data_IF_716052358113
#
_entry.id   IF_716052358113
#
_cell.length_a   1.000
_cell.length_b   1.000
_cell.length_c   1.000
_cell.angle_alpha   90.00
_cell.angle_beta   90.00
_cell.angle_gamma   90.00
#
_symmetry.space_group_name_H-M   'P 1'
#
loop_
_entity.id
_entity.type
_entity.pdbx_description
1 polymer ?
#
# COMPACT_ATOMS: atom_id res chain seq x y z
N UNK A 1 13.81 -6.72 9.03
CA UNK A 1 12.98 -6.34 9.34
C UNK A 1 11.60 -6.28 9.12
N UNK A 2 10.56 -6.33 9.78
CA UNK A 2 9.39 -6.53 9.35
C UNK A 2 8.16 -4.38 8.95
N UNK A 3 8.39 -4.28 7.73
CA UNK A 3 7.38 -3.07 7.10
C UNK A 3 5.92 -3.65 7.92
N UNK A 4 5.47 -2.27 7.70
CA UNK A 4 3.81 -1.90 7.76
C UNK A 4 3.27 -1.12 6.39
N UNK A 5 2.55 -2.16 6.22
CA UNK A 5 1.37 -1.25 5.03
C UNK A 5 -0.05 -1.12 4.83
N UNK A 6 -0.27 -0.34 4.25
CA UNK A 6 -1.64 -0.11 4.20
C UNK A 6 -2.70 -1.14 3.29
N UNK A 7 -3.43 -1.77 3.39
CA UNK A 7 -4.03 -3.08 2.76
C UNK A 7 -5.30 -2.88 2.88
N UNK A 8 -5.66 -2.92 1.18
CA UNK A 8 -7.86 -3.04 1.12
C UNK A 8 -7.82 -4.88 1.69
N UNK A 9 -8.40 -5.05 1.99
CA UNK A 9 -8.74 -6.03 2.32
C UNK A 9 -9.97 -6.76 1.53
N UNK A 10 -10.85 -6.17 1.59
CA UNK A 10 -12.23 -6.22 1.09
C UNK A 10 -12.47 -4.95 0.13
N UNK A 11 -14.06 -4.79 -0.37
CA UNK A 11 -14.06 -3.54 -1.75
C UNK A 11 -15.50 -2.84 -0.68
N UNK A 12 -14.93 -1.33 -0.68
CA UNK A 12 -16.31 -0.61 0.29
C UNK A 12 -15.31 0.68 0.23
N UNK A 13 -15.99 1.50 0.95
CA UNK A 13 -15.73 2.80 1.39
C UNK A 13 -14.45 3.26 2.21
N UNK A 14 -13.79 4.04 2.40
CA UNK A 14 -12.38 4.45 3.94
C UNK A 14 -12.15 3.51 4.76
N UNK A 15 -13.26 2.48 5.34
CA UNK A 15 -13.60 2.50 6.25
C UNK A 15 -12.90 0.81 6.24
N UNK A 16 -12.84 0.18 5.40
CA UNK A 16 -12.24 -0.83 4.74
C UNK A 16 -10.14 -0.76 4.29
N UNK A 17 -9.53 -0.12 4.71
CA UNK A 17 -8.71 0.74 4.24
C UNK A 17 -7.73 0.13 5.83
N UNK A 18 -6.99 -0.81 5.75
CA UNK A 18 -6.44 -1.16 6.95
C UNK A 18 -4.74 -1.14 7.52
N UNK A 19 -3.99 -0.64 8.36
CA UNK A 19 -2.84 -1.05 8.61
C UNK A 19 -2.83 -2.71 8.97
N UNK A 20 -1.91 -2.74 8.03
CA UNK A 20 -1.19 -4.55 8.50
C UNK A 20 0.35 -4.92 8.40
N UNK A 21 0.64 -5.70 8.82
CA UNK A 21 2.23 -6.17 8.56
C UNK A 21 2.02 -6.65 7.29
N UNK A 22 3.24 -5.98 7.11
CA UNK A 22 4.29 -5.98 5.68
C UNK A 22 4.34 -7.08 5.18
N UNK A 23 5.26 -8.11 6.35
CA UNK A 23 5.67 -9.48 6.27
C UNK A 23 7.64 -9.04 6.20
N UNK A 24 8.07 -10.18 5.57
CA UNK A 24 9.54 -9.95 5.01
C UNK A 24 9.88 -8.73 3.76
N UNK A 25 10.43 -7.91 4.34
CA UNK A 25 10.71 -6.95 3.33
C UNK A 25 11.22 -7.40 1.80
N UNK A 26 10.39 -7.20 0.58
CA UNK A 26 10.92 -7.62 -0.46
C UNK A 26 12.15 -7.10 -1.26
N UNK A 27 12.77 -8.26 -1.82
CA UNK A 27 13.50 -8.29 -2.75
C UNK A 27 13.38 -7.33 -3.77
N UNK A 28 14.30 -6.55 -4.63
CA UNK A 28 13.94 -6.16 -5.42
C UNK A 28 14.37 -6.71 -6.89
N UNK A 29 13.72 -7.14 -8.30
CA UNK A 29 14.29 -7.43 -9.22
C UNK A 29 15.12 -6.54 -10.25
N UNK A 30 15.25 -7.63 -11.09
CA UNK A 30 16.44 -6.86 -12.09
C UNK A 30 16.27 -5.26 -12.28
N UNK A 31 15.37 -4.90 -12.70
CA UNK A 31 14.88 -3.28 -13.13
C UNK A 31 14.00 -2.82 -11.90
N UNK A 32 14.06 -3.31 -10.52
CA UNK A 32 13.17 -2.89 -9.65
C UNK A 32 14.30 -1.96 -8.72
N UNK A 33 13.55 -1.21 -8.12
CA UNK A 33 14.37 -0.84 -6.95
C UNK A 33 13.23 -0.90 -5.44
N UNK A 34 14.18 -0.53 -4.25
CA UNK A 34 13.61 -1.05 -2.94
C UNK A 34 13.49 0.39 -2.48
N UNK A 35 12.22 1.00 -2.52
CA UNK A 35 12.39 2.50 -1.86
C UNK A 35 12.15 2.45 -0.23
N UNK A 36 13.01 2.51 0.63
CA UNK A 36 12.31 3.42 2.46
C UNK A 36 11.37 4.89 1.58
N UNK A 37 10.26 4.36 1.98
CA UNK A 37 9.18 5.52 1.87
C UNK A 37 9.02 6.78 3.36
N UNK A 38 9.26 7.40 3.09
CA UNK A 38 9.04 8.42 4.30
C UNK A 38 7.87 9.57 4.71
N UNK A 39 7.49 9.30 3.53
CA UNK A 39 5.74 10.08 3.45
C UNK A 39 5.54 9.63 1.79
N UNK A 40 4.36 9.96 1.67
CA UNK A 40 3.20 9.36 0.93
C UNK A 40 2.51 10.48 0.73
N UNK A 41 1.80 10.79 -0.73
CA UNK A 41 0.55 11.59 -1.19
C UNK A 41 -0.31 10.76 -1.13
N UNK A 42 -1.69 11.26 -0.61
CA UNK A 42 -3.00 10.84 -0.87
C UNK A 42 -3.65 11.65 -1.51
N UNK A 43 -4.10 10.63 -2.82
CA UNK A 43 -5.30 10.97 -3.86
C UNK A 43 -6.27 10.67 -3.56
N UNK A 44 -7.26 11.31 -5.02
CA UNK A 44 -8.89 10.71 -4.88
C UNK A 44 -8.84 9.15 -5.34
N UNK A 45 -7.83 8.83 -6.65
CA UNK A 45 -7.73 7.48 -6.97
C UNK A 45 -7.50 6.34 -6.12
N UNK A 46 -7.29 6.73 -4.67
CA UNK A 46 -7.15 5.83 -3.38
C UNK A 46 -8.47 5.53 -3.13
N UNK A 47 -9.47 6.49 -3.04
CA UNK A 47 -11.07 6.01 -2.53
C UNK A 47 -11.33 5.45 -3.74
N UNK A 48 -11.01 5.57 -4.96
CA UNK A 48 -11.64 4.99 -5.84
C UNK A 48 -11.15 3.40 -5.97
N UNK A 49 -10.26 2.88 -5.50
CA UNK A 49 -9.62 1.91 -5.47
C UNK A 49 -10.31 0.77 -4.65
N UNK A 50 -11.21 1.29 -3.06
CA UNK A 50 -11.78 0.30 -2.71
C UNK A 50 -13.45 -0.08 -3.52
N UNK A 51 -13.39 1.27 -4.74
CA UNK A 51 -14.96 1.27 -5.32
C UNK A 51 -14.79 0.48 -6.03
N UNK A 52 -13.88 -0.23 -6.81
CA UNK A 52 -13.82 -1.27 -7.94
C UNK A 52 -13.65 0.13 -9.45
N UNK A 53 -13.17 0.91 -9.26
CA UNK A 53 -12.97 1.72 -10.05
C UNK A 53 -11.39 1.77 -10.88
N UNK A 54 -10.43 1.75 -9.89
CA UNK A 54 -9.18 1.69 -10.21
C UNK A 54 -8.40 0.04 -9.55
N UNK A 55 -7.41 -0.40 -10.27
CA UNK A 55 -7.08 -1.44 -9.64
C UNK A 55 -5.47 -1.22 -9.37
N UNK A 56 -4.67 -1.12 -7.85
CA UNK A 56 -3.52 -0.07 -8.12
C UNK A 56 -2.91 -1.39 -6.17
N UNK A 57 -1.87 -0.85 -5.92
CA UNK A 57 -1.32 -1.16 -4.82
C UNK A 57 -0.86 0.43 -4.20
N UNK A 58 -1.42 0.33 -2.71
CA UNK A 58 -0.66 1.47 -1.81
C UNK A 58 0.29 0.83 -0.84
N UNK A 59 1.55 0.83 -1.31
CA UNK A 59 2.09 0.56 -0.14
C UNK A 59 2.86 1.57 0.24
N UNK A 60 2.41 1.80 1.83
CA UNK A 60 2.91 2.43 2.99
C UNK A 60 4.55 2.16 3.62
N UNK A 61 5.25 2.01 3.62
CA UNK A 61 6.68 1.83 4.37
C UNK A 61 6.96 2.44 5.33
N UNK A 62 6.46 2.38 6.55
CA UNK A 62 6.44 3.56 7.65
C UNK A 62 7.66 2.11 8.45
N UNK A 63 8.95 3.24 9.13
CA UNK A 63 9.43 2.33 10.39
C UNK A 63 8.87 1.95 11.63
#
# INVERSE_FOLDING_TARGET
MEYRKAAVTKHGGPSVLKLVAGGEQPEPGPDEVLVRVKTAGVALAHQMMGERRFAGKLVLITD
#
